data_IF_578912679313
#
_entry.id   IF_578912679313
#
_cell.length_a   1.000
_cell.length_b   1.000
_cell.length_c   1.000
_cell.angle_alpha   90.00
_cell.angle_beta   90.00
_cell.angle_gamma   90.00
#
_symmetry.space_group_name_H-M   'P 1'
#
loop_
_entity.id
_entity.type
_entity.pdbx_description
1 polymer ?
#
# COMPACT_ATOMS: atom_id res chain seq x y z
N UNK A 1 -16.52 24.50 3.35
CA UNK A 1 -17.31 23.68 3.89
C UNK A 1 -15.77 22.54 4.81
N UNK A 2 -15.91 22.08 6.24
CA UNK A 2 -15.10 20.84 6.60
C UNK A 2 -14.93 19.51 5.91
N UNK A 3 -14.24 18.59 5.41
CA UNK A 3 -14.29 16.90 5.02
C UNK A 3 -15.73 16.63 6.20
N UNK A 4 -15.90 15.56 5.30
CA UNK A 4 -17.02 14.53 6.77
C UNK A 4 -15.36 13.52 7.53
N UNK A 5 -15.54 13.50 8.77
CA UNK A 5 -14.60 12.73 9.81
C UNK A 5 -15.34 11.19 9.71
N UNK A 6 -14.91 10.20 9.99
CA UNK A 6 -15.55 8.93 10.09
C UNK A 6 -16.38 8.63 11.44
N UNK A 7 -17.02 8.10 11.30
CA UNK A 7 -18.08 7.57 12.69
C UNK A 7 -16.82 6.65 13.46
N UNK A 8 -17.37 6.55 15.02
CA UNK A 8 -16.73 5.49 15.97
C UNK A 8 -17.09 4.23 15.48
N UNK A 9 -16.15 3.07 15.19
CA UNK A 9 -15.92 2.11 14.74
C UNK A 9 -16.01 2.13 13.17
N UNK A 10 -15.65 2.77 12.49
CA UNK A 10 -15.40 3.11 11.03
C UNK A 10 -14.07 3.29 10.64
N UNK A 11 -13.73 2.20 9.46
CA UNK A 11 -12.47 2.06 9.64
C UNK A 11 -11.54 3.31 8.55
N UNK A 12 -10.69 3.98 9.32
CA UNK A 12 -10.09 5.00 8.67
C UNK A 12 -8.58 4.56 8.17
N UNK A 13 -7.87 5.76 7.36
CA UNK A 13 -6.79 5.87 6.56
C UNK A 13 -5.74 6.46 7.91
N UNK A 14 -4.93 5.50 8.47
CA UNK A 14 -4.61 6.31 10.02
C UNK A 14 -3.24 7.12 9.52
N UNK A 15 -2.76 7.84 9.92
CA UNK A 15 -1.65 8.78 9.56
C UNK A 15 -0.36 8.80 10.36
N UNK A 16 0.63 9.79 10.09
CA UNK A 16 1.11 10.00 9.04
C UNK A 16 1.65 9.03 7.41
N UNK A 17 1.05 9.76 6.74
CA UNK A 17 1.01 9.11 5.19
C UNK A 17 1.86 10.24 4.37
N UNK A 18 3.19 9.55 4.29
CA UNK A 18 3.49 11.12 3.31
C UNK A 18 2.81 10.43 1.56
N UNK A 19 2.87 12.18 1.39
CA UNK A 19 1.93 12.42 0.08
C UNK A 19 2.89 11.82 -1.01
N UNK A 20 4.15 12.56 -1.01
CA UNK A 20 4.74 12.44 -2.08
C UNK A 20 5.02 10.62 -2.35
N UNK A 21 4.89 10.02 -1.40
CA UNK A 21 5.03 8.37 -1.52
C UNK A 21 4.00 7.53 -1.91
N UNK A 22 2.73 8.58 -1.65
CA UNK A 22 1.19 7.72 -2.15
C UNK A 22 1.31 8.70 -4.13
N UNK A 23 1.95 9.65 -4.17
CA UNK A 23 1.87 10.24 -5.48
C UNK A 23 2.33 9.56 -6.14
N UNK A 24 3.98 9.34 -5.90
CA UNK A 24 4.74 7.97 -6.71
C UNK A 24 4.11 6.44 -7.24
N UNK A 25 3.25 6.10 -6.47
CA UNK A 25 2.96 4.92 -6.51
C UNK A 25 1.23 5.47 -7.42
N UNK A 26 0.64 6.68 -7.08
CA UNK A 26 -0.57 7.02 -8.39
C UNK A 26 0.00 6.77 -9.90
N UNK A 27 1.47 7.40 -9.47
CA UNK A 27 1.65 7.37 -11.34
C UNK A 27 1.91 6.17 -11.85
N UNK A 28 2.15 4.75 -11.01
CA UNK A 28 2.07 3.92 -11.53
C UNK A 28 0.65 3.31 -11.89
N UNK A 29 1.02 2.03 -13.36
CA UNK A 29 0.49 1.46 -13.73
C UNK A 29 -0.99 0.57 -13.09
N UNK A 30 -2.39 0.72 -13.33
CA UNK A 30 -3.06 -0.52 -13.07
C UNK A 30 -4.00 -0.14 -11.76
N UNK A 31 -3.79 -1.09 -10.72
CA UNK A 31 -3.97 -0.82 -9.44
C UNK A 31 -3.08 -0.82 -8.28
N UNK A 32 -2.21 -0.38 -8.42
CA UNK A 32 -0.83 0.26 -8.00
C UNK A 32 -1.27 1.54 -6.47
N UNK A 33 -2.44 2.33 -6.76
CA UNK A 33 -2.49 3.31 -5.82
C UNK A 33 -3.59 2.69 -4.81
N UNK A 34 -4.36 1.50 -4.98
CA UNK A 34 -5.35 0.96 -4.39
C UNK A 34 -4.80 -0.01 -3.33
N UNK A 35 -3.71 -0.92 -4.23
CA UNK A 35 -2.86 -1.52 -3.08
C UNK A 35 -1.75 -0.67 -2.06
N UNK A 36 -1.51 0.70 -2.45
CA UNK A 36 -1.32 1.24 -1.95
C UNK A 36 -1.29 1.48 -0.42
N UNK A 37 -3.00 2.05 -0.67
CA UNK A 37 -3.63 2.30 0.61
C UNK A 37 -4.20 1.15 1.09
N UNK A 38 -3.98 0.40 1.03
CA UNK A 38 -4.47 -1.12 1.50
C UNK A 38 -3.08 -1.20 2.34
N UNK A 39 -2.00 -1.18 1.94
CA UNK A 39 -0.63 -1.31 2.76
C UNK A 39 -0.73 -0.53 3.83
N UNK A 40 -0.70 1.09 3.68
CA UNK A 40 -0.74 2.08 4.65
C UNK A 40 -1.98 1.37 5.75
N UNK A 41 -3.22 1.58 5.48
CA UNK A 41 -4.16 1.19 6.33
C UNK A 41 -3.60 0.10 6.80
N UNK A 42 -2.88 -0.95 7.11
CA UNK A 42 -2.58 -2.23 7.50
C UNK A 42 -1.89 -1.81 8.23
N UNK A 43 -0.36 -1.18 7.91
CA UNK A 43 0.40 -0.56 8.82
C UNK A 43 0.18 0.24 9.53
N UNK A 44 -0.89 1.23 9.43
CA UNK A 44 -1.53 1.76 10.55
C UNK A 44 -2.43 1.15 11.36
N UNK A 45 -2.77 0.06 10.84
CA UNK A 45 -3.92 -0.85 11.57
C UNK A 45 -2.59 -1.58 12.43
N UNK A 46 -1.76 -2.17 12.49
CA UNK A 46 -0.98 -3.14 12.95
C UNK A 46 0.18 -2.31 13.65
N UNK A 47 0.32 -0.92 13.69
CA UNK A 47 1.36 -0.39 14.44
C UNK A 47 3.03 -0.50 13.57
N UNK A 48 3.02 -1.28 12.58
CA UNK A 48 3.94 -1.58 11.75
C UNK A 48 4.42 -1.39 10.07
N UNK A 49 5.49 -0.87 9.70
CA UNK A 49 6.06 -0.84 8.36
C UNK A 49 5.78 -2.38 7.77
N UNK A 50 6.02 -3.44 8.49
CA UNK A 50 5.51 -4.76 7.49
C UNK A 50 4.62 -5.51 7.74
N UNK A 51 3.98 -5.66 7.13
CA UNK A 51 2.44 -6.09 6.48
C UNK A 51 2.06 -7.25 5.59
N UNK A 52 1.47 -8.23 6.29
CA UNK A 52 0.88 -9.29 5.75
C UNK A 52 -0.20 -8.87 4.69
N UNK A 53 -0.55 -8.89 3.44
CA UNK A 53 -1.29 -8.59 2.67
C UNK A 53 -2.21 -10.01 2.19
N UNK A 54 -3.33 -9.69 2.85
CA UNK A 54 -4.35 -10.94 2.46
C UNK A 54 -5.00 -10.75 1.52
N UNK A 55 -5.60 -11.39 0.70
CA UNK A 55 -6.34 -11.36 -1.10
C UNK A 55 -7.68 -10.59 -0.51
N UNK A 56 -8.64 -10.87 1.01
CA UNK A 56 -9.61 -10.97 1.35
C UNK A 56 -9.79 -9.53 1.24
N UNK A 57 -8.92 -8.38 2.07
CA UNK A 57 -8.62 -7.14 1.84
C UNK A 57 -9.05 -6.18 0.75
N UNK A 58 -7.78 -6.88 -0.24
CA UNK A 58 -7.84 -6.57 -1.31
C UNK A 58 -8.74 -6.68 -2.40
N UNK A 59 -10.15 -7.64 -2.12
CA UNK A 59 -11.15 -7.73 -2.42
C UNK A 59 -12.37 -6.43 -2.30
N UNK A 60 -12.17 -5.93 -1.02
CA UNK A 60 -12.93 -4.81 -0.57
C UNK A 60 -12.34 -3.59 -1.82
N UNK A 61 -11.56 -3.55 -2.01
CA UNK A 61 -10.87 -2.25 -3.14
C UNK A 61 -10.74 -2.71 -4.34
N UNK A 62 -11.54 -3.83 -4.79
CA UNK A 62 -11.53 -4.15 -6.02
C UNK A 62 -10.45 -4.82 -7.24
N UNK A 63 -9.46 -5.29 -6.13
CA UNK A 63 -8.30 -5.90 -6.38
C UNK A 63 -8.07 -7.31 -6.37
N UNK A 64 -7.87 -7.59 -7.57
CA UNK A 64 -7.97 -9.45 -7.96
C UNK A 64 -6.50 -9.70 -7.81
N UNK A 65 -6.09 -11.19 -7.91
CA UNK A 65 -4.67 -11.66 -7.81
C UNK A 65 -3.61 -11.32 -8.58
N UNK A 66 -4.53 -10.92 -9.87
CA UNK A 66 -3.49 -10.76 -11.05
C UNK A 66 -3.00 -9.50 -10.97
N UNK A 67 -3.74 -8.29 -10.19
CA UNK A 67 -4.08 -6.86 -9.97
C UNK A 67 -2.76 -6.84 -8.83
N UNK A 68 -2.92 -7.60 -7.77
CA UNK A 68 -1.81 -7.46 -6.67
C UNK A 68 -0.97 -8.03 -7.41
N UNK A 69 -0.39 -8.77 -7.81
CA UNK A 69 0.85 -9.61 -8.25
C UNK A 69 1.52 -8.40 -9.05
N UNK A 70 1.10 -7.65 -9.88
CA UNK A 70 1.22 -6.89 -10.82
C UNK A 70 1.49 -5.53 -10.31
N UNK A 71 0.96 -5.11 -9.55
CA UNK A 71 0.94 -4.11 -8.72
C UNK A 71 2.06 -3.67 -7.26
N UNK A 72 2.57 -5.10 -6.55
CA UNK A 72 3.29 -5.45 -6.15
C UNK A 72 4.47 -5.78 -6.95
N UNK A 73 4.93 -6.13 -8.22
CA UNK A 73 5.89 -5.96 -8.69
C UNK A 73 6.48 -4.23 -9.23
N UNK A 74 5.52 -3.48 -9.47
CA UNK A 74 5.59 -2.17 -9.95
C UNK A 74 5.97 -1.53 -8.80
N UNK A 75 5.61 -2.04 -7.85
CA UNK A 75 5.91 -0.89 -6.09
C UNK A 75 7.03 -1.22 -5.73
N UNK A 76 7.72 -2.28 -5.85
CA UNK A 76 9.18 -3.00 -5.85
C UNK A 76 10.12 -2.15 -6.66
N UNK A 77 9.90 -1.66 -7.45
CA UNK A 77 10.57 -1.96 -8.71
C UNK A 77 11.02 -0.12 -8.57
N UNK A 78 9.76 0.20 -8.09
CA UNK A 78 9.64 1.84 -7.67
C UNK A 78 10.49 2.17 -6.39
N UNK A 79 11.07 1.34 -6.64
CA UNK A 79 11.66 1.29 -4.48
C UNK A 79 10.40 1.75 -3.37
N UNK A 80 9.41 1.62 -3.22
CA UNK A 80 8.44 2.07 -2.69
C UNK A 80 8.15 1.04 -1.27
N UNK A 81 8.44 -0.13 -1.98
CA UNK A 81 7.96 -1.57 -1.03
C UNK A 81 9.44 -2.18 -1.36
N UNK A 82 9.61 -3.61 -0.35
CA UNK A 82 10.59 -4.57 -0.21
C UNK A 82 9.28 -5.60 -0.21
N UNK A 83 9.09 -6.97 -1.16
CA UNK A 83 8.33 -7.75 -1.18
C UNK A 83 9.03 -9.44 -0.52
N UNK A 84 8.72 -10.23 0.24
CA UNK A 84 8.96 -11.32 0.64
C UNK A 84 7.34 -12.20 0.47
N UNK A 85 8.00 -12.90 -0.29
CA UNK A 85 7.00 -14.21 -1.28
C UNK A 85 7.57 -15.73 -0.68
N UNK A 86 6.64 -15.88 -0.13
CA UNK A 86 6.70 -17.50 0.21
C UNK A 86 5.43 -18.36 -0.11
N UNK A 87 5.98 -19.33 -0.85
CA UNK A 87 4.88 -20.56 -1.35
C UNK A 87 4.01 -20.49 -0.35
N UNK A 88 2.73 -20.57 -1.31
CA UNK A 88 0.95 -20.83 -0.13
C UNK A 88 0.97 -19.79 1.13
N UNK A 89 1.92 -18.80 0.47
CA UNK A 89 1.59 -17.66 1.97
C UNK A 89 0.76 -16.11 1.46
N UNK A 90 0.41 -15.31 1.96
CA UNK A 90 0.14 -14.27 1.78
C UNK A 90 1.88 -13.55 1.98
N UNK A 91 2.16 -12.78 0.77
CA UNK A 91 3.84 -12.10 1.34
C UNK A 91 3.42 -10.78 2.00
N UNK A 92 4.67 -11.07 2.57
CA UNK A 92 5.11 -9.87 3.46
C UNK A 92 5.90 -8.29 2.73
N UNK A 93 5.51 -7.70 2.93
CA UNK A 93 5.47 -6.56 2.39
C UNK A 93 6.08 -5.25 3.38
N UNK A 94 6.99 -4.94 3.40
CA UNK A 94 7.71 -3.85 3.77
C UNK A 94 7.95 -2.62 3.29
N UNK A 95 7.01 -1.46 3.91
CA UNK A 95 7.01 0.18 3.73
C UNK A 95 8.58 0.62 3.49
N UNK A 96 8.93 0.95 2.37
CA UNK A 96 9.92 1.67 2.77
C UNK A 96 9.74 3.50 2.42
N UNK A 97 10.84 4.18 2.85
CA UNK A 97 10.60 5.45 3.07
C UNK A 97 10.55 6.38 1.65
N UNK A 98 9.85 7.36 1.40
CA UNK A 98 9.87 8.06 -0.01
C UNK A 98 11.38 8.50 0.21
N UNK A 99 12.00 9.19 0.91
CA UNK A 99 13.41 9.83 1.36
C UNK A 99 14.40 9.18 0.31
N UNK A 100 14.08 8.32 0.02
CA UNK A 100 15.09 7.53 -1.12
C UNK A 100 14.64 7.77 -2.44
N UNK A 101 13.89 8.43 -2.73
CA UNK A 101 13.33 8.72 -4.05
C UNK A 101 13.97 10.24 -4.87
N UNK A 102 15.12 10.71 -4.20
CA UNK A 102 15.83 12.15 -4.99
C UNK A 102 16.20 11.67 -6.44
N UNK A 103 15.14 12.22 -7.43
CA UNK A 103 14.94 11.70 -8.77
C UNK A 103 16.25 12.73 -10.05
N UNK A 104 17.09 11.49 -9.40
CA UNK A 104 18.76 11.60 -10.43
C UNK A 104 18.63 9.86 -11.28
N UNK A 105 17.66 9.79 -11.83
CA UNK A 105 18.21 9.33 -13.34
C UNK A 105 17.58 9.73 -14.67
#
# INVERSE_FOLDING_TARGET
>A
MKPPHHKAGEKFLKGPVPLAWLASSARLPGKTLHISVVLWFLAGLNNTRSVSLPSSVLRSFGVDRSAKRRALDWLEEAGLIMVERHPGRNPRVILLDASNFDGRS
#
